data_IF_599660159118
#
_entry.id   IF_599660159118
#
_cell.length_a   1.000
_cell.length_b   1.000
_cell.length_c   1.000
_cell.angle_alpha   90.00
_cell.angle_beta   90.00
_cell.angle_gamma   90.00
#
_symmetry.space_group_name_H-M   'P 1'
#
loop_
_entity.id
_entity.type
_entity.pdbx_description
1 polymer ?
#
# COMPACT_ATOMS: atom_id res chain seq x y z
N UNK A 1 -19.98 4.68 -0.19
CA UNK A 1 -18.69 3.78 -0.13
C UNK A 1 -18.47 3.49 1.31
N UNK A 2 -17.78 2.51 1.79
CA UNK A 2 -16.93 1.83 2.75
C UNK A 2 -15.03 1.38 2.44
N UNK A 3 -15.12 1.14 3.96
CA UNK A 3 -13.47 0.49 3.64
C UNK A 3 -13.66 -1.15 3.73
N UNK A 4 -12.75 -1.91 2.91
CA UNK A 4 -12.44 -3.21 3.68
C UNK A 4 -11.18 -3.64 3.93
N UNK A 5 -10.53 -4.07 4.56
CA UNK A 5 -9.22 -4.92 4.62
C UNK A 5 -8.64 -6.00 4.67
N UNK A 6 -7.91 -5.69 3.64
CA UNK A 6 -7.12 -6.58 2.75
C UNK A 6 -5.98 -7.40 3.60
N UNK A 7 -5.67 -8.57 3.80
CA UNK A 7 -4.77 -9.23 4.54
C UNK A 7 -3.72 -8.42 3.67
N UNK A 8 -2.49 -8.46 4.52
CA UNK A 8 -0.98 -9.17 3.57
C UNK A 8 -0.48 -9.89 4.95
N UNK A 9 0.12 -10.86 4.17
CA UNK A 9 0.51 -12.19 4.86
C UNK A 9 2.19 -12.12 4.86
N UNK A 10 2.52 -13.17 5.82
CA UNK A 10 4.00 -13.42 6.12
C UNK A 10 3.81 -15.55 5.89
N UNK A 11 4.52 -16.02 5.10
CA UNK A 11 4.17 -17.11 4.68
C UNK A 11 4.85 -17.99 5.01
N UNK A 12 5.47 -19.25 5.79
CA UNK A 12 6.59 -20.02 5.89
C UNK A 12 6.51 -21.15 4.91
N UNK A 13 7.69 -22.09 4.49
CA UNK A 13 7.67 -22.89 3.88
C UNK A 13 6.72 -23.91 3.94
N UNK A 14 6.14 -23.93 5.14
CA UNK A 14 4.69 -25.29 5.38
C UNK A 14 3.77 -24.40 5.13
N UNK A 15 3.91 -23.26 4.36
CA UNK A 15 2.06 -22.14 4.01
C UNK A 15 1.36 -22.10 5.60
N UNK A 16 2.17 -21.98 6.58
CA UNK A 16 1.36 -21.54 7.76
C UNK A 16 1.67 -20.05 7.41
N UNK A 17 0.94 -19.58 7.97
CA UNK A 17 0.52 -18.45 7.65
C UNK A 17 0.24 -17.20 9.22
N UNK A 18 1.10 -15.98 8.48
CA UNK A 18 1.12 -14.45 10.03
C UNK A 18 0.27 -13.95 9.29
N UNK A 19 -0.54 -12.69 9.64
CA UNK A 19 -0.55 -11.56 9.26
C UNK A 19 0.11 -10.29 9.93
N UNK A 20 0.64 -9.86 8.87
CA UNK A 20 1.64 -8.63 9.17
C UNK A 20 0.87 -7.63 8.95
N UNK A 21 0.02 -7.03 8.50
CA UNK A 21 -0.85 -5.59 8.03
C UNK A 21 -2.23 -5.78 7.52
N UNK A 22 -2.43 -4.85 7.59
CA UNK A 22 -3.94 -5.03 6.36
C UNK A 22 -3.80 -3.54 5.76
N UNK A 23 -4.15 -3.80 4.23
CA UNK A 23 -4.18 -2.65 3.52
C UNK A 23 -6.01 -2.35 3.63
N UNK A 24 -6.33 -0.51 3.49
CA UNK A 24 -7.57 -0.54 3.65
C UNK A 24 -8.09 -0.07 2.53
N UNK A 25 -8.43 -0.84 1.94
CA UNK A 25 -9.52 -0.46 0.25
C UNK A 25 -11.01 -0.25 0.63
N UNK A 26 -10.89 1.50 -0.32
CA UNK A 26 -12.37 1.46 -0.52
C UNK A 26 -13.36 0.69 -1.56
N UNK A 27 -14.18 0.70 -1.11
CA UNK A 27 -15.12 -0.19 -2.23
C UNK A 27 -16.53 0.77 -2.14
N UNK A 28 -17.30 0.69 -3.48
CA UNK A 28 -18.85 1.12 -3.46
C UNK A 28 -19.71 0.03 -2.56
N UNK A 29 -20.93 0.71 -3.03
CA UNK A 29 -21.90 -0.52 -2.25
C UNK A 29 -22.39 -1.75 -2.76
N UNK A 30 -22.09 -1.91 -3.84
CA UNK A 30 -21.68 -3.19 -4.48
C UNK A 30 -20.29 -3.92 -4.24
N UNK A 31 -19.82 -3.51 -3.57
CA UNK A 31 -18.37 -4.07 -3.02
C UNK A 31 -16.96 -3.99 -4.15
N UNK A 32 -17.27 -3.15 -5.13
CA UNK A 32 -16.54 -3.20 -6.24
C UNK A 32 -15.61 -1.58 -5.89
N UNK A 33 -14.29 -1.79 -6.86
CA UNK A 33 -13.27 -0.38 -6.92
C UNK A 33 -14.24 0.91 -7.19
N UNK A 34 -14.17 2.24 -6.55
CA UNK A 34 -15.37 3.06 -6.80
C UNK A 34 -14.93 3.42 -8.39
N UNK A 35 -14.00 3.34 -8.46
CA UNK A 35 -13.44 3.73 -10.47
C UNK A 35 -12.71 4.86 -10.54
N UNK A 36 -12.12 4.99 -11.35
CA UNK A 36 -11.39 6.23 -12.06
C UNK A 36 -11.99 7.94 -11.82
N UNK A 37 -13.27 7.95 -11.62
CA UNK A 37 -14.24 9.17 -11.33
C UNK A 37 -13.96 9.53 -9.67
N UNK A 38 -13.76 7.92 -8.76
CA UNK A 38 -13.10 8.50 -6.97
C UNK A 38 -11.72 8.92 -7.20
N UNK A 39 -11.14 8.21 -8.11
CA UNK A 39 -9.54 8.93 -7.69
C UNK A 39 -9.50 10.26 -8.27
N UNK A 40 -9.80 10.50 -9.43
CA UNK A 40 -9.44 11.94 -10.32
C UNK A 40 -10.60 12.90 -8.83
N UNK A 41 -11.68 12.34 -7.97
CA UNK A 41 -12.22 13.13 -6.95
C UNK A 41 -11.30 13.75 -5.85
N UNK A 42 -10.38 12.83 -5.64
CA UNK A 42 -8.93 13.16 -4.80
C UNK A 42 -8.13 13.67 -5.09
N UNK A 43 -8.33 14.29 -6.28
CA UNK A 43 -7.55 15.91 -6.12
C UNK A 43 -8.60 16.96 -5.98
N UNK A 44 -9.85 16.94 -5.60
CA UNK A 44 -10.99 18.38 -5.37
C UNK A 44 -10.22 17.76 -3.78
N UNK A 45 -10.86 19.37 -3.38
CA UNK A 45 -10.84 19.26 -1.42
C UNK A 45 -12.04 18.56 -1.41
N UNK A 46 -12.87 18.54 -1.53
CA UNK A 46 -14.51 18.29 -1.55
C UNK A 46 -14.17 16.32 -1.60
N UNK A 47 -14.00 15.84 -2.47
CA UNK A 47 -13.43 14.44 -2.79
C UNK A 47 -12.16 13.72 -1.71
N UNK A 48 -11.01 15.16 -1.57
CA UNK A 48 -10.39 14.94 -0.52
C UNK A 48 -10.94 14.76 1.55
N UNK A 49 -11.87 15.37 1.39
CA UNK A 49 -12.28 15.37 2.67
C UNK A 49 -13.28 14.18 3.01
N UNK A 50 -14.22 13.77 1.85
CA UNK A 50 -14.74 12.76 1.80
C UNK A 50 -14.13 11.33 2.18
N UNK A 51 -13.34 11.27 1.42
CA UNK A 51 -12.27 10.17 1.41
C UNK A 51 -11.14 10.19 3.39
N UNK A 52 -11.74 11.17 3.75
CA UNK A 52 -10.68 11.48 4.88
C UNK A 52 -11.75 10.65 5.74
N UNK A 53 -13.30 11.08 5.92
CA UNK A 53 -13.93 10.80 6.30
C UNK A 53 -14.35 9.39 6.52
N UNK A 54 -14.41 8.83 5.61
CA UNK A 54 -14.57 7.61 5.08
C UNK A 54 -13.38 6.65 6.06
N UNK A 55 -12.27 6.93 5.50
CA UNK A 55 -11.08 6.69 6.15
C UNK A 55 -10.82 6.73 7.85
N UNK A 56 -10.96 7.80 8.42
CA UNK A 56 -11.69 8.10 9.74
C UNK A 56 -12.54 7.15 10.71
N UNK A 57 -13.64 6.71 10.04
CA UNK A 57 -14.52 5.72 10.63
C UNK A 57 -14.03 4.55 10.23
N UNK A 58 -13.34 3.90 9.12
CA UNK A 58 -13.08 3.02 9.36
C UNK A 58 -11.56 2.19 10.17
N UNK A 59 -11.09 3.11 10.37
CA UNK A 59 -9.91 2.74 11.01
C UNK A 59 -10.20 3.44 12.96
N UNK A 60 -11.23 3.43 12.87
CA UNK A 60 -11.98 3.59 14.23
C UNK A 60 -12.55 2.37 14.93
N UNK A 61 -13.17 1.63 13.74
CA UNK A 61 -13.69 0.40 13.74
C UNK A 61 -12.70 -0.15 13.93
N UNK A 62 -11.80 -0.55 13.24
CA UNK A 62 -10.65 -1.72 12.59
C UNK A 62 -9.36 -1.43 13.97
N UNK A 63 -8.91 -0.34 14.09
CA UNK A 63 -8.13 -0.23 15.44
C UNK A 63 -8.30 0.11 16.72
N UNK A 64 -9.70 0.80 16.60
CA UNK A 64 -10.33 0.66 18.14
C UNK A 64 -10.06 -0.35 19.47
N UNK A 65 -9.48 0.13 20.31
CA UNK A 65 -8.89 -0.92 21.43
C UNK A 65 -8.19 -2.44 21.16
N UNK A 66 -7.67 -2.59 19.97
CA UNK A 66 -6.80 -3.61 19.55
C UNK A 66 -4.91 -3.31 19.24
N UNK A 67 -4.39 -3.28 19.75
CA UNK A 67 -2.98 -2.87 20.16
C UNK A 67 -2.12 -3.36 18.61
N UNK A 68 -2.41 -4.56 18.69
CA UNK A 68 -1.38 -5.39 17.43
C UNK A 68 -1.97 -5.35 16.03
N UNK A 69 -2.63 -4.54 15.92
CA UNK A 69 -3.07 -4.59 14.25
C UNK A 69 -2.14 -3.04 13.79
N UNK A 70 -1.67 -3.60 12.07
CA UNK A 70 -1.14 -2.32 11.39
C UNK A 70 -2.38 -2.71 10.06
N UNK A 71 -2.05 -1.39 9.72
CA UNK A 71 -3.42 -1.05 8.38
C UNK A 71 -2.44 0.21 7.90
N UNK A 72 -2.54 0.01 6.41
CA UNK A 72 -1.89 0.61 5.32
C UNK A 72 -2.80 1.63 4.59
N UNK A 73 -2.90 2.66 4.65
CA UNK A 73 -3.65 3.75 4.03
C UNK A 73 -3.09 4.03 2.58
N UNK A 74 -4.05 3.77 1.24
CA UNK A 74 -3.12 4.45 0.11
C UNK A 74 -3.45 5.92 0.29
N UNK A 75 -2.77 6.64 -0.04
CA UNK A 75 -2.64 7.84 -0.80
C UNK A 75 -1.65 8.61 -1.85
N UNK A 76 -3.36 8.87 -2.77
CA UNK A 76 -2.56 9.66 -3.67
C UNK A 76 -1.85 10.96 -3.60
N UNK A 77 -0.41 10.89 -4.41
CA UNK A 77 0.22 11.89 -5.05
C UNK A 77 -0.31 13.68 -4.46
N UNK A 78 -1.71 13.65 -5.60
CA UNK A 78 -2.05 14.67 -5.19
C UNK A 78 -3.16 15.14 -4.23
N UNK A 79 -3.36 14.10 -2.80
CA UNK A 79 -4.03 14.68 -1.86
C UNK A 79 -3.35 15.31 -0.95
N UNK A 80 -1.80 15.10 -0.78
CA UNK A 80 -0.86 15.64 0.08
C UNK A 80 -0.62 17.65 -0.55
N UNK A 81 -1.43 18.05 -1.28
CA UNK A 81 -1.68 19.09 -1.92
C UNK A 81 -2.50 20.15 -0.60
N UNK A 82 -3.60 18.92 0.20
CA UNK A 82 -4.46 19.39 0.91
C UNK A 82 -3.43 19.86 2.24
N UNK A 83 -4.18 20.86 3.23
CA UNK A 83 -3.75 21.16 4.41
C UNK A 83 -4.09 20.19 5.35
N UNK A 84 -6.09 19.46 4.74
CA UNK A 84 -6.65 18.29 5.29
C UNK A 84 -5.85 17.44 5.32
N UNK A 85 -5.14 16.80 4.43
CA UNK A 85 -4.49 15.71 4.39
C UNK A 85 -3.61 15.25 5.76
N UNK A 86 -2.58 16.47 5.40
CA UNK A 86 -1.90 16.44 6.73
C UNK A 86 -2.45 17.24 8.11
N UNK A 87 -3.13 17.53 8.72
CA UNK A 87 -4.37 17.47 9.76
C UNK A 87 -4.31 16.27 9.76
N UNK A 88 -5.50 15.18 9.11
CA UNK A 88 -5.48 13.93 9.34
C UNK A 88 -3.99 13.05 9.94
N UNK A 89 -3.53 13.19 8.77
CA UNK A 89 -2.40 12.65 8.99
C UNK A 89 -1.68 12.71 10.71
N UNK A 90 -1.46 14.03 10.87
CA UNK A 90 -0.98 14.14 12.43
C UNK A 90 -2.16 13.78 13.18
N UNK A 91 -2.96 13.67 13.11
CA UNK A 91 -4.34 13.05 14.46
C UNK A 91 -4.09 11.49 14.01
N UNK A 92 -4.10 11.16 13.02
CA UNK A 92 -3.67 9.48 13.21
C UNK A 92 -2.55 9.07 13.71
N UNK A 93 -1.38 10.05 13.49
CA UNK A 93 -0.30 9.51 14.07
C UNK A 93 -0.20 10.00 15.79
N UNK A 94 -1.20 10.75 16.61
CA UNK A 94 -1.32 11.09 17.68
C UNK A 94 -2.47 9.81 18.40
N UNK A 95 -3.54 9.71 17.59
CA UNK A 95 -4.35 8.17 17.89
C UNK A 95 -3.93 7.08 17.83
N UNK A 96 -3.10 6.48 16.64
CA UNK A 96 -3.10 5.01 16.51
C UNK A 96 -1.37 5.06 16.76
N UNK A 97 -0.68 6.06 16.82
CA UNK A 97 1.17 5.57 16.43
C UNK A 97 1.53 5.01 15.10
N UNK A 98 1.72 3.79 15.92
CA UNK A 98 2.86 2.74 14.94
C UNK A 98 1.59 1.81 14.18
N UNK A 99 0.74 2.12 14.26
CA UNK A 99 -0.91 1.01 13.87
C UNK A 99 -1.09 1.66 12.20
N UNK A 100 -0.87 2.80 12.09
CA UNK A 100 -1.40 3.45 10.53
C UNK A 100 0.45 3.64 10.17
N UNK A 101 0.24 2.78 8.88
CA UNK A 101 1.21 3.05 7.60
C UNK A 101 0.93 3.84 6.53
N UNK A 102 1.13 4.29 5.99
CA UNK A 102 0.66 5.00 4.40
C UNK A 102 1.66 4.28 3.20
N UNK A 103 1.02 4.36 2.23
CA UNK A 103 1.21 3.26 0.82
C UNK A 103 1.13 4.41 -0.32
N UNK A 104 2.09 4.73 -0.57
CA UNK A 104 1.74 6.02 -2.10
C UNK A 104 2.13 5.02 -3.12
N UNK A 105 0.95 5.61 -4.20
CA UNK A 105 0.29 4.92 -5.50
C UNK A 105 0.75 5.45 -6.51
N UNK A 106 1.41 4.92 -7.19
CA UNK A 106 1.28 5.01 -8.98
C UNK A 106 1.06 6.18 -9.61
N UNK A 107 0.20 6.94 -9.30
CA UNK A 107 -0.70 7.87 -9.85
C UNK A 107 0.18 9.31 -9.74
N UNK A 108 1.24 9.55 -10.10
CA UNK A 108 1.99 11.49 -10.03
C UNK A 108 1.33 11.86 -10.83
N UNK A 109 0.12 11.99 -11.78
CA UNK A 109 0.02 12.90 -13.06
C UNK A 109 -0.43 14.30 -12.41
N UNK A 110 -1.19 14.80 -11.28
CA UNK A 110 -1.13 15.82 -10.46
C UNK A 110 -0.57 16.50 -9.65
N UNK A 111 0.94 15.98 -9.39
CA UNK A 111 1.98 16.73 -9.05
C UNK A 111 3.03 17.60 -9.21
N UNK A 112 2.72 18.75 -8.43
CA UNK A 112 3.32 19.66 -8.96
C UNK A 112 4.77 19.69 -9.94
N UNK A 113 6.04 18.79 -9.57
CA UNK A 113 7.31 18.51 -9.70
C UNK A 113 7.57 17.18 -9.00
N UNK A 114 8.23 16.27 -9.37
CA UNK A 114 8.77 15.71 -8.72
C UNK A 114 9.88 15.51 -7.03
N UNK A 115 10.48 16.81 -7.02
CA UNK A 115 10.91 17.53 -6.04
C UNK A 115 9.99 17.92 -4.99
N UNK A 116 8.87 17.94 -5.14
CA UNK A 116 7.22 18.67 -4.63
C UNK A 116 6.96 16.76 -3.94
N UNK A 117 7.01 15.71 -4.74
CA UNK A 117 7.11 14.21 -4.23
C UNK A 117 7.79 13.66 -3.20
N UNK A 118 9.16 13.86 -3.49
CA UNK A 118 10.33 13.91 -2.84
C UNK A 118 9.78 14.45 -1.36
N UNK A 119 9.78 16.15 -1.00
CA UNK A 119 9.54 16.51 -0.05
C UNK A 119 8.40 16.19 0.99
N UNK A 120 6.80 15.75 -0.05
CA UNK A 120 6.11 15.57 0.76
C UNK A 120 6.61 14.13 1.43
N UNK A 121 7.27 13.00 0.66
CA UNK A 121 7.24 11.85 1.24
C UNK A 121 8.44 12.28 2.46
N UNK A 122 9.33 12.34 2.25
CA UNK A 122 10.37 13.29 3.23
C UNK A 122 9.52 13.80 4.64
N UNK A 123 8.39 14.55 4.23
CA UNK A 123 7.82 14.64 5.37
C UNK A 123 6.91 13.98 6.08
N UNK A 124 6.12 12.67 5.23
CA UNK A 124 5.56 11.55 6.28
C UNK A 124 6.59 10.89 7.12
N UNK A 125 7.80 10.31 6.76
CA UNK A 125 8.93 9.82 7.13
C UNK A 125 9.05 11.10 8.40
N UNK A 126 9.50 12.07 8.13
CA UNK A 126 9.43 13.14 9.56
C UNK A 126 8.39 12.87 10.31
N UNK A 127 7.35 12.87 10.04
CA UNK A 127 6.17 12.57 11.35
C UNK A 127 6.27 11.11 11.45
N UNK A 128 6.61 10.33 11.70
CA UNK A 128 7.05 8.67 11.75
C UNK A 128 6.51 7.54 11.34
N UNK A 129 5.55 7.95 10.23
CA UNK A 129 5.13 6.99 9.02
C UNK A 129 6.22 5.95 8.59
N UNK A 130 5.87 4.68 8.86
CA UNK A 130 6.08 3.80 8.01
C UNK A 130 5.55 4.12 6.79
N UNK A 131 6.36 3.91 5.74
CA UNK A 131 5.98 4.23 4.30
C UNK A 131 5.91 2.96 3.33
N UNK A 132 5.61 2.57 2.61
CA UNK A 132 5.19 1.42 1.45
C UNK A 132 5.44 2.50 0.24
N UNK A 133 5.60 1.97 -1.30
CA UNK A 133 5.67 2.30 -2.75
C UNK A 133 4.99 1.23 -2.93
N UNK A 134 3.80 1.90 -4.03
CA UNK A 134 3.00 0.63 -4.44
C UNK A 134 3.22 0.44 -5.81
N UNK A 135 2.91 -0.59 -6.22
CA UNK A 135 2.69 -0.79 -7.95
C UNK A 135 4.33 -0.69 -8.34
N UNK A 136 5.15 -0.75 -8.06
CA UNK A 136 6.54 -0.61 -8.58
C UNK A 136 7.00 -1.47 -9.78
N UNK A 137 7.29 -0.83 -11.10
CA UNK A 137 7.33 -0.86 -12.38
C UNK A 137 6.06 -0.73 -12.87
N UNK A 138 4.83 0.16 -12.49
CA UNK A 138 3.91 0.35 -12.88
C UNK A 138 3.95 2.14 -12.70
N UNK A 139 2.59 2.48 -13.83
CA UNK A 139 2.93 4.29 -13.79
C UNK A 139 4.19 5.09 -13.73
N UNK A 140 4.11 5.64 -12.48
CA UNK A 140 5.48 6.71 -12.04
C UNK A 140 6.33 6.00 -11.52
N UNK A 141 6.09 5.15 -10.83
CA UNK A 141 6.91 4.63 -9.61
C UNK A 141 8.21 3.63 -10.41
N UNK A 142 8.76 4.11 -10.76
CA UNK A 142 9.94 3.86 -11.92
C UNK A 142 11.27 3.49 -10.72
N UNK A 143 12.21 2.14 -11.31
CA UNK A 143 13.13 2.28 -10.85
C UNK A 143 13.67 3.49 -9.92
N UNK A 144 14.21 4.83 -10.54
CA UNK A 144 14.63 5.88 -10.66
C UNK A 144 14.26 6.64 -9.26
N UNK A 145 12.86 6.83 -8.99
CA UNK A 145 11.93 6.90 -8.18
C UNK A 145 11.91 6.52 -6.73
N UNK A 146 11.68 4.81 -7.05
CA UNK A 146 12.14 3.70 -5.56
C UNK A 146 13.50 4.16 -5.16
N UNK A 147 14.51 4.42 -6.09
CA UNK A 147 15.93 4.80 -5.60
C UNK A 147 16.07 5.56 -4.78
N UNK A 148 15.50 6.82 -5.25
CA UNK A 148 15.65 8.03 -4.44
C UNK A 148 15.09 8.29 -3.47
N UNK A 149 13.76 7.52 -2.78
CA UNK A 149 12.98 7.33 -1.78
C UNK A 149 13.58 6.26 -1.00
N UNK A 150 14.61 5.51 -1.19
CA UNK A 150 15.40 4.79 -0.07
C UNK A 150 15.38 4.96 1.66
N UNK A 151 15.76 6.60 1.55
CA UNK A 151 15.76 6.97 3.01
C UNK A 151 14.99 7.13 3.68
N UNK A 152 13.51 7.26 3.04
CA UNK A 152 12.18 7.04 3.87
C UNK A 152 11.21 6.02 3.68
N UNK A 153 11.25 5.41 2.75
CA UNK A 153 10.57 4.00 2.70
C UNK A 153 10.94 2.86 3.80
N UNK A 154 9.94 1.90 3.66
CA UNK A 154 10.33 0.59 4.68
C UNK A 154 9.78 -0.53 3.76
N UNK A 155 9.09 -0.41 2.77
CA UNK A 155 8.47 -1.43 2.04
C UNK A 155 7.79 -1.37 0.62
N UNK A 156 8.42 -1.89 -0.70
CA UNK A 156 8.01 -1.84 -2.00
C UNK A 156 6.74 -3.00 -2.35
N UNK A 157 5.80 -2.41 -3.24
CA UNK A 157 4.96 -3.46 -3.65
C UNK A 157 4.81 -3.95 -5.03
N UNK A 158 4.92 -4.80 -5.49
CA UNK A 158 4.81 -5.60 -7.03
C UNK A 158 3.79 -6.24 -7.11
N UNK A 159 2.63 -6.01 -8.12
CA UNK A 159 1.82 -6.57 -8.55
C UNK A 159 1.79 -7.40 -9.69
N UNK A 160 1.71 -8.94 -9.15
CA UNK A 160 1.42 -9.62 -10.44
C UNK A 160 0.66 -9.51 -11.91
N UNK A 161 -0.49 -8.34 -11.63
CA UNK A 161 -1.37 -7.87 -12.41
C UNK A 161 -0.69 -7.17 -13.55
N UNK A 162 0.33 -6.36 -13.25
CA UNK A 162 0.99 -5.53 -14.61
C UNK A 162 1.41 -6.73 -15.30
N UNK A 163 1.50 -7.61 -14.86
CA UNK A 163 2.50 -8.84 -16.21
C UNK A 163 1.23 -9.71 -16.43
N UNK A 164 0.06 -9.68 -16.56
CA UNK A 164 -0.82 -10.17 -16.97
C UNK A 164 -0.60 -11.08 -18.55
N UNK A 165 -0.21 -10.05 -19.01
CA UNK A 165 -0.01 -10.33 -20.59
C UNK A 165 1.69 -10.89 -21.27
N UNK A 166 2.55 -11.58 -20.16
CA UNK A 166 4.04 -11.90 -20.12
C UNK A 166 3.76 -13.02 -19.52
N UNK A 167 5.01 -13.50 -20.12
CA UNK A 167 5.71 -15.20 -19.94
C UNK A 167 5.74 -15.51 -18.48
N UNK A 168 6.01 -16.61 -18.20
CA UNK A 168 6.27 -16.57 -16.61
C UNK A 168 7.86 -16.72 -16.43
N UNK A 169 8.58 -16.33 -17.06
CA UNK A 169 9.97 -16.97 -16.76
C UNK A 169 10.48 -14.78 -16.65
N UNK A 170 9.92 -14.29 -17.54
CA UNK A 170 10.12 -13.15 -17.76
C UNK A 170 9.66 -12.19 -16.26
N UNK A 171 7.94 -12.29 -16.08
CA UNK A 171 7.22 -12.34 -14.81
C UNK A 171 8.46 -12.29 -13.56
N UNK A 172 9.23 -13.99 -13.75
CA UNK A 172 10.02 -14.49 -12.45
C UNK A 172 11.50 -13.71 -12.57
N UNK A 173 11.85 -13.12 -13.60
CA UNK A 173 13.24 -12.38 -13.84
C UNK A 173 12.89 -10.85 -12.88
N UNK A 174 11.72 -10.37 -13.09
CA UNK A 174 11.07 -9.14 -12.71
C UNK A 174 11.28 -8.74 -11.59
N UNK A 175 10.49 -10.44 -10.37
CA UNK A 175 10.80 -10.12 -9.66
C UNK A 175 11.89 -10.49 -8.60
N UNK A 176 13.02 -11.47 -9.12
CA UNK A 176 14.08 -11.57 -8.63
C UNK A 176 15.31 -10.80 -8.68
N UNK A 177 14.57 -9.57 -9.69
CA UNK A 177 15.05 -8.11 -9.71
C UNK A 177 14.86 -6.98 -8.43
N UNK A 178 13.79 -7.35 -8.77
CA UNK A 178 12.89 -6.64 -7.36
C UNK A 178 13.43 -7.16 -5.67
N UNK A 179 13.38 -8.21 -5.86
CA UNK A 179 13.63 -9.27 -4.53
C UNK A 179 15.20 -8.82 -4.08
N UNK A 180 16.06 -8.86 -4.82
CA UNK A 180 17.41 -8.70 -4.78
C UNK A 180 18.05 -6.66 -4.54
N UNK A 181 16.68 -6.00 -5.32
CA UNK A 181 16.98 -4.79 -4.85
C UNK A 181 16.31 -4.55 -3.02
N UNK A 182 15.54 -4.88 -3.23
CA UNK A 182 14.17 -4.93 -1.52
C UNK A 182 15.81 -5.98 -0.29
N UNK A 183 16.52 -6.65 -0.82
CA UNK A 183 17.34 -7.54 0.30
C UNK A 183 18.64 -6.82 0.49
N UNK A 184 19.06 -6.14 -0.61
CA UNK A 184 20.19 -5.05 -0.48
C UNK A 184 19.76 -3.99 -0.16
N UNK A 185 18.57 -3.21 0.24
CA UNK A 185 18.57 -2.20 0.72
C UNK A 185 17.20 -2.43 2.35
N UNK A 186 17.16 -3.67 2.39
CA UNK A 186 16.81 -4.06 4.10
C UNK A 186 14.87 -3.38 3.88
N UNK A 187 14.52 -3.57 2.40
CA UNK A 187 12.83 -3.75 2.31
C UNK A 187 12.06 -4.61 2.69
N UNK A 188 10.87 -4.98 3.14
CA UNK A 188 10.03 -5.58 2.79
C UNK A 188 9.28 -5.37 1.51
N UNK A 189 8.86 -6.96 0.80
CA UNK A 189 8.99 -6.99 -0.52
C UNK A 189 7.45 -7.72 -0.48
N UNK A 190 6.58 -6.70 -0.94
CA UNK A 190 4.78 -7.57 -0.98
C UNK A 190 5.14 -8.21 -2.46
N UNK A 191 4.51 -9.07 -2.67
CA UNK A 191 3.98 -9.40 -4.06
C UNK A 191 2.73 -9.51 -3.82
N UNK A 192 1.61 -8.85 -4.63
CA UNK A 192 0.52 -8.94 -4.86
C UNK A 192 0.12 -10.12 -5.87
N UNK A 193 -1.22 -9.72 -6.27
CA UNK A 193 -2.14 -10.85 -6.64
C UNK A 193 -1.89 -12.06 -6.89
N UNK A 194 -1.63 -13.03 -5.55
CA UNK A 194 -1.77 -14.19 -5.08
C UNK A 194 -2.96 -14.55 -5.66
N UNK A 195 -3.35 -15.53 -6.55
CA UNK A 195 -4.47 -16.14 -6.73
C UNK A 195 -5.13 -17.51 -6.15
N UNK A 196 -4.14 -18.56 -6.34
CA UNK A 196 -4.01 -19.89 -6.09
C UNK A 196 -2.86 -19.80 -5.11
N UNK A 197 -2.66 -21.51 -4.98
CA UNK A 197 -1.60 -21.96 -3.99
C UNK A 197 -0.63 -22.58 -4.45
N UNK A 198 -0.63 -22.38 -5.93
CA UNK A 198 0.67 -22.90 -6.88
C UNK A 198 1.72 -21.09 -6.56
N UNK A 199 1.11 -20.15 -6.74
CA UNK A 199 1.36 -19.10 -6.94
C UNK A 199 2.20 -18.54 -5.70
N UNK A 200 1.75 -18.82 -4.36
CA UNK A 200 1.60 -18.64 -2.64
C UNK A 200 2.66 -19.65 -2.15
N UNK A 201 3.19 -20.85 -3.15
CA UNK A 201 3.94 -21.63 -3.08
C UNK A 201 5.52 -21.33 -3.11
N UNK A 202 5.38 -20.69 -4.79
CA UNK A 202 6.56 -19.86 -5.11
C UNK A 202 6.98 -19.14 -4.48
N UNK A 203 6.86 -18.49 -3.24
CA UNK A 203 7.66 -17.40 -2.58
C UNK A 203 7.40 -17.21 -0.83
N UNK A 204 6.95 -18.44 -0.60
CA UNK A 204 6.75 -18.79 0.58
C UNK A 204 8.11 -19.25 1.42
N UNK A 205 8.51 -18.81 2.40
CA UNK A 205 9.54 -19.32 3.16
C UNK A 205 10.84 -18.49 2.91
N UNK A 206 10.41 -17.42 2.25
CA UNK A 206 11.40 -16.42 2.19
C UNK A 206 11.11 -15.07 3.30
N UNK A 207 11.94 -14.86 4.27
CA UNK A 207 11.64 -13.91 5.68
C UNK A 207 11.39 -12.65 5.20
N UNK A 208 11.52 -11.85 4.28
CA UNK A 208 11.27 -10.49 3.38
C UNK A 208 9.98 -11.16 2.47
N UNK A 209 10.03 -11.39 1.82
CA UNK A 209 8.25 -11.41 0.96
C UNK A 209 7.52 -12.00 2.14
N UNK A 210 6.38 -11.13 2.08
CA UNK A 210 4.95 -10.67 2.72
C UNK A 210 4.20 -11.06 1.27
N UNK A 211 2.78 -11.60 1.29
CA UNK A 211 2.36 -11.96 0.22
C UNK A 211 0.61 -11.02 0.27
N UNK A 212 -0.21 -10.61 -0.70
CA UNK A 212 -1.41 -10.35 -0.77
C UNK A 212 -2.05 -10.81 -2.17
N UNK A 213 -3.51 -11.10 -1.88
CA UNK A 213 -4.09 -11.83 -3.19
C UNK A 213 -5.65 -12.50 -2.28
N UNK A 214 -6.25 -12.46 -3.53
CA UNK A 214 -7.59 -13.31 -3.37
C UNK A 214 -7.39 -15.13 -2.79
N UNK A 215 -6.32 -15.48 -2.71
CA UNK A 215 -6.23 -16.72 -2.30
C UNK A 215 -5.83 -16.40 -0.85
N UNK A 216 -5.27 -15.56 0.14
CA UNK A 216 -5.14 -15.09 1.27
C UNK A 216 -6.24 -14.30 1.63
N UNK A 217 -7.25 -13.77 1.06
CA UNK A 217 -8.67 -13.23 1.13
C UNK A 217 -8.86 -11.76 0.58
N UNK A 218 -10.00 -11.42 0.37
CA UNK A 218 -10.28 -10.58 -0.30
C UNK A 218 -10.84 -9.28 0.64
N UNK A 219 -10.50 -9.45 1.51
CA UNK A 219 -10.68 -8.20 2.37
C UNK A 219 -11.78 -8.95 3.44
N UNK A 220 -11.92 -8.15 4.36
CA UNK A 220 -13.32 -7.86 5.39
C UNK A 220 -13.56 -6.21 5.57
N UNK A 221 -14.91 -6.21 6.33
CA UNK A 221 -15.04 -4.97 6.96
C UNK A 221 -14.39 -4.39 8.63
N UNK A 222 -14.54 -6.12 9.29
CA UNK A 222 -13.61 -5.62 10.43
C UNK A 222 -12.97 -6.64 10.29
N UNK A 223 -11.44 -5.92 11.53
CA UNK A 223 -10.41 -7.04 11.74
C UNK A 223 -10.39 -7.52 12.85
#
# INVERSE_FOLDING_TARGET
MYSIFQPIINVNKLLNTKIDSYEMLIRNEEGHFPGIGFIKGLATADGNKQWIAISEQSLQSALGGHQNRKVYINIEPCQMQFNSTWQFLKQLRTTYKNQVAVEITERHEHVHSINYLDQEINRLRDLGFEIAIDDVCAGSNSYAFIKRQLPAIQRIKLSLLIFKDEDKETVMNFIHAWLTFAQKHQLDFVIEGISDQQAAQKFAGNPIILQQGYYWGTGTREI
#
